data_IF_643010206819
#
_entry.id   IF_643010206819
#
_cell.length_a   1.000
_cell.length_b   1.000
_cell.length_c   1.000
_cell.angle_alpha   90.00
_cell.angle_beta   90.00
_cell.angle_gamma   90.00
#
_symmetry.space_group_name_H-M   'P 1'
#
loop_
_entity.id
_entity.type
_entity.pdbx_description
1 polymer ?
#
# COMPACT_ATOMS: atom_id res chain seq x y z
N UNK A 1 17.75 -10.76 -48.01
CA UNK A 1 18.34 -10.47 -47.16
C UNK A 1 17.85 -8.64 -46.69
N UNK A 2 16.89 -7.71 -45.97
CA UNK A 2 16.82 -6.86 -46.02
C UNK A 2 17.46 -5.89 -45.12
N UNK A 3 17.96 -4.68 -45.80
CA UNK A 3 18.72 -4.11 -45.70
C UNK A 3 18.41 -3.46 -44.41
N UNK A 4 18.97 -3.55 -43.30
CA UNK A 4 18.35 -2.55 -41.79
C UNK A 4 18.48 -0.78 -42.24
N UNK A 5 17.54 0.41 -42.28
CA UNK A 5 17.50 1.47 -42.49
C UNK A 5 17.76 2.02 -41.50
N UNK A 6 19.37 2.55 -41.34
CA UNK A 6 20.03 2.72 -40.06
C UNK A 6 19.06 4.30 -39.83
N UNK A 7 18.73 4.39 -38.33
CA UNK A 7 18.43 5.49 -37.38
C UNK A 7 19.11 6.97 -38.02
N UNK A 8 18.65 8.09 -38.36
CA UNK A 8 19.49 8.87 -38.89
C UNK A 8 21.44 8.88 -38.75
N UNK A 9 22.08 9.43 -39.56
CA UNK A 9 23.34 10.33 -39.33
C UNK A 9 23.39 10.96 -38.07
N UNK A 10 23.62 10.58 -36.53
CA UNK A 10 23.99 11.13 -35.55
C UNK A 10 23.20 10.47 -34.54
N UNK A 11 22.13 9.65 -34.66
CA UNK A 11 21.91 9.19 -33.38
C UNK A 11 22.82 8.16 -33.07
N UNK A 12 23.24 7.26 -33.89
CA UNK A 12 24.81 6.07 -34.08
C UNK A 12 25.77 6.89 -32.91
N UNK A 13 26.24 8.02 -33.52
CA UNK A 13 27.32 8.81 -32.18
C UNK A 13 26.44 9.13 -31.26
N UNK A 14 25.49 9.47 -31.00
CA UNK A 14 24.79 9.98 -29.85
C UNK A 14 24.99 8.93 -28.62
N UNK A 15 24.72 7.61 -29.69
CA UNK A 15 24.71 6.23 -28.65
C UNK A 15 25.81 5.71 -28.47
N UNK A 16 26.56 6.32 -29.72
CA UNK A 16 28.25 5.93 -28.98
C UNK A 16 28.50 7.01 -27.91
N UNK A 17 28.43 8.16 -27.79
CA UNK A 17 28.62 8.73 -26.61
C UNK A 17 28.35 8.33 -25.59
N UNK A 18 27.24 7.93 -25.24
CA UNK A 18 26.68 7.45 -24.35
C UNK A 18 27.47 6.26 -23.42
N UNK A 19 27.60 5.35 -24.31
CA UNK A 19 27.66 3.49 -24.48
C UNK A 19 29.49 4.12 -23.55
N UNK A 20 29.23 5.01 -22.51
CA UNK A 20 30.14 4.43 -21.54
C UNK A 20 29.67 3.73 -20.66
N UNK A 21 30.39 2.43 -21.25
CA UNK A 21 30.54 1.33 -19.76
C UNK A 21 30.69 2.22 -18.79
N UNK A 22 29.62 1.67 -17.33
CA UNK A 22 29.44 2.15 -16.13
C UNK A 22 29.81 1.22 -15.23
N UNK A 23 31.19 1.60 -15.01
CA UNK A 23 31.89 0.35 -13.72
C UNK A 23 31.83 0.84 -13.17
N UNK A 24 31.08 1.95 -12.81
CA UNK A 24 30.13 2.33 -11.23
C UNK A 24 28.91 1.37 -11.07
N UNK A 25 27.81 0.78 -11.87
CA UNK A 25 27.03 -0.06 -11.95
C UNK A 25 27.54 -2.03 -11.58
N UNK A 26 28.67 -1.96 -11.90
CA UNK A 26 29.22 -2.74 -11.61
C UNK A 26 30.12 -3.25 -10.67
N UNK A 27 30.68 -2.14 -9.90
CA UNK A 27 31.12 -1.67 -8.49
C UNK A 27 30.03 -2.08 -7.59
N UNK A 28 28.44 -2.16 -7.62
CA UNK A 28 27.66 -2.35 -6.58
C UNK A 28 27.59 -4.02 -6.80
N UNK A 29 27.74 -4.82 -7.33
CA UNK A 29 27.53 -5.84 -7.68
C UNK A 29 26.54 -6.53 -8.75
N UNK A 30 26.73 -7.69 -9.15
CA UNK A 30 25.78 -8.58 -9.85
C UNK A 30 24.69 -8.42 -8.99
N UNK A 31 23.52 -8.04 -9.51
CA UNK A 31 22.22 -8.01 -9.21
C UNK A 31 21.71 -9.66 -8.55
N UNK A 32 22.39 -10.15 -7.38
CA UNK A 32 22.13 -11.37 -7.13
C UNK A 32 20.63 -11.50 -6.53
N UNK A 33 19.92 -12.54 -6.89
CA UNK A 33 18.63 -12.63 -6.71
C UNK A 33 18.34 -12.72 -5.13
N UNK A 34 19.33 -13.04 -4.56
CA UNK A 34 19.42 -12.72 -3.02
C UNK A 34 19.24 -11.52 -2.22
N UNK A 35 20.02 -10.25 -3.39
CA UNK A 35 20.07 -9.23 -2.86
C UNK A 35 18.36 -8.49 -2.78
N UNK A 36 16.87 -9.38 -3.17
CA UNK A 36 15.58 -9.10 -3.00
C UNK A 36 15.54 -8.89 -1.51
N UNK A 37 16.82 -9.35 -0.59
CA UNK A 37 16.19 -9.34 0.86
C UNK A 37 16.80 -8.33 1.47
N UNK A 38 17.37 -7.73 0.72
CA UNK A 38 17.98 -5.93 1.27
C UNK A 38 17.49 -5.03 0.61
N UNK A 39 16.20 -5.24 -0.21
CA UNK A 39 15.78 -3.93 -0.46
C UNK A 39 14.97 -3.34 0.82
N UNK A 40 15.28 -1.70 1.11
CA UNK A 40 14.55 -1.29 2.48
C UNK A 40 13.10 -1.44 1.77
N UNK A 41 12.57 -1.84 3.68
CA UNK A 41 11.52 -2.53 3.45
C UNK A 41 10.10 -1.91 2.62
N UNK A 42 10.38 -1.16 2.15
CA UNK A 42 9.53 -0.63 1.32
C UNK A 42 8.47 -0.76 0.20
N UNK A 43 9.27 -2.12 -0.42
CA UNK A 43 8.93 -2.81 -1.17
C UNK A 43 8.43 -4.42 -1.00
N UNK A 44 7.97 -4.83 0.43
CA UNK A 44 7.56 -6.05 1.18
C UNK A 44 6.64 -6.16 1.77
N UNK A 45 5.60 -7.30 1.06
CA UNK A 45 4.22 -6.83 2.17
C UNK A 45 4.68 -7.00 3.49
N UNK A 46 4.17 -6.46 4.03
CA UNK A 46 4.04 -6.61 5.38
C UNK A 46 3.36 -7.49 6.00
N UNK A 47 4.04 -8.62 7.15
CA UNK A 47 3.61 -9.70 7.92
C UNK A 47 2.40 -9.58 8.22
N UNK A 48 0.75 -9.71 8.20
CA UNK A 48 -0.33 -9.64 8.02
C UNK A 48 -0.38 -9.27 9.70
N UNK A 49 0.16 -10.04 10.80
CA UNK A 49 0.38 -10.08 12.30
C UNK A 49 1.07 -8.70 12.73
N UNK A 50 2.51 -8.28 12.31
CA UNK A 50 2.62 -6.99 12.33
C UNK A 50 2.28 -6.04 11.73
N UNK A 51 1.44 -5.58 10.68
CA UNK A 51 0.32 -4.80 10.07
C UNK A 51 -0.88 -5.02 11.08
N UNK A 52 -1.53 -5.79 11.46
CA UNK A 52 -2.46 -5.69 12.50
C UNK A 52 -2.14 -4.78 13.48
N UNK A 53 -1.17 -5.32 13.87
CA UNK A 53 -0.80 -4.52 15.54
C UNK A 53 -0.36 -2.96 15.55
N UNK A 54 0.60 -3.41 14.08
CA UNK A 54 1.05 -1.36 13.49
C UNK A 54 -0.66 -0.75 13.62
N UNK A 55 -1.64 -1.34 12.24
CA UNK A 55 -2.64 -0.46 12.68
C UNK A 55 -3.66 -0.49 14.35
N UNK A 56 -3.68 -1.51 15.03
CA UNK A 56 -3.92 -1.41 16.61
C UNK A 56 -3.20 -0.09 17.27
N UNK A 57 -2.13 0.13 17.22
CA UNK A 57 -1.42 1.06 17.59
C UNK A 57 -1.37 2.16 17.24
N UNK A 58 -1.84 2.60 15.86
CA UNK A 58 -2.49 3.96 15.27
C UNK A 58 -3.36 4.47 15.86
N UNK A 59 -4.48 3.23 15.68
CA UNK A 59 -5.85 3.77 16.40
C UNK A 59 -5.95 4.10 17.49
N UNK A 60 -4.97 3.26 18.46
CA UNK A 60 -4.73 3.77 19.76
C UNK A 60 -4.02 5.02 20.18
N UNK A 61 -3.36 5.36 19.57
CA UNK A 61 -2.56 7.15 19.15
C UNK A 61 -3.96 8.37 18.79
N UNK A 62 -4.41 7.60 18.20
CA UNK A 62 -5.78 8.52 17.54
C UNK A 62 -6.80 8.81 18.56
N UNK A 63 -6.96 8.01 19.97
CA UNK A 63 -7.88 8.13 21.06
C UNK A 63 -9.07 7.35 20.23
N UNK A 64 -9.18 6.48 19.67
CA UNK A 64 -10.09 5.15 18.94
C UNK A 64 -10.25 4.19 20.17
N UNK A 65 -11.45 3.86 20.82
CA UNK A 65 -11.26 3.04 21.44
C UNK A 65 -12.00 1.53 20.62
N UNK A 66 -10.28 0.74 20.83
CA UNK A 66 -10.09 -0.80 20.06
C UNK A 66 -10.04 -2.12 20.80
N UNK A 67 -11.45 -2.78 20.82
CA UNK A 67 -10.78 -4.04 21.58
C UNK A 67 -10.10 -4.83 20.53
N UNK A 68 -9.38 -5.59 21.10
CA UNK A 68 -8.53 -6.54 20.60
C UNK A 68 -8.69 -8.19 20.82
N UNK A 69 -9.23 -9.23 20.33
CA UNK A 69 -9.21 -10.60 20.81
C UNK A 69 -8.73 -11.66 19.85
N UNK A 70 -7.68 -12.24 20.04
CA UNK A 70 -6.89 -12.95 18.98
C UNK A 70 -6.64 -11.99 17.77
N UNK A 71 -6.85 -12.36 16.48
CA UNK A 71 -6.52 -12.02 15.56
C UNK A 71 -7.68 -10.73 15.03
N UNK A 72 -8.56 -10.36 15.68
CA UNK A 72 -9.44 -9.57 15.27
C UNK A 72 -9.95 -8.23 16.44
N UNK A 73 -9.65 -7.35 15.38
CA UNK A 73 -9.80 -5.90 16.24
C UNK A 73 -11.34 -5.15 16.11
N UNK A 74 -12.38 -4.73 16.82
CA UNK A 74 -13.32 -4.18 16.55
C UNK A 74 -12.95 -2.88 17.66
N UNK A 75 -13.48 -1.69 16.64
CA UNK A 75 -13.43 -0.09 17.26
C UNK A 75 -14.86 0.29 17.17
N UNK A 76 -15.54 -0.51 18.43
CA UNK A 76 -17.02 0.10 18.54
C UNK A 76 -17.78 -0.54 17.82
N UNK A 77 -19.28 0.70 17.02
CA UNK A 77 -19.58 -0.27 15.80
C UNK A 77 -19.55 -0.25 14.57
N UNK A 78 -18.68 0.75 14.14
CA UNK A 78 -17.96 1.15 13.48
C UNK A 78 -16.97 0.57 12.38
N UNK A 79 -15.80 -0.04 12.97
CA UNK A 79 -14.86 -0.80 12.29
C UNK A 79 -14.77 -1.98 12.88
N UNK A 80 -14.46 -3.13 12.22
CA UNK A 80 -13.96 -4.08 12.50
C UNK A 80 -12.91 -4.43 11.20
N UNK A 81 -11.49 -4.93 12.11
CA UNK A 81 -10.29 -5.65 11.61
C UNK A 81 -10.34 -7.19 11.67
N UNK A 82 -9.77 -8.23 10.90
CA UNK A 82 -9.62 -8.97 10.68
C UNK A 82 -8.60 -9.85 9.79
N UNK A 83 -7.12 -10.33 10.73
CA UNK A 83 -6.47 -10.79 9.99
C UNK A 83 -6.35 -12.07 8.90
N UNK A 84 -6.14 -11.94 7.61
CA UNK A 84 -6.73 -13.06 6.61
C UNK A 84 -5.10 -13.33 5.85
N UNK A 85 -5.16 -14.20 4.94
CA UNK A 85 -3.86 -14.73 4.33
C UNK A 85 -2.88 -13.34 3.75
N UNK A 86 -3.92 -12.49 2.73
CA UNK A 86 -3.46 -11.73 1.97
C UNK A 86 -2.96 -10.36 2.94
N UNK A 87 -3.11 -10.50 4.03
CA UNK A 87 -3.21 -8.63 4.78
C UNK A 87 -4.16 -8.57 5.94
N UNK A 88 -5.15 -7.69 6.44
CA UNK A 88 -5.44 -7.14 7.41
C UNK A 88 -7.00 -6.56 6.29
N UNK A 89 -8.13 -7.41 6.65
CA UNK A 89 -9.22 -6.83 5.97
C UNK A 89 -10.37 -5.91 7.35
N UNK A 90 -10.38 -4.82 6.94
CA UNK A 90 -10.76 -3.79 7.04
C UNK A 90 -12.55 -3.71 6.62
N UNK A 91 -13.56 -4.01 7.92
CA UNK A 91 -15.10 -3.66 7.40
C UNK A 91 -15.03 -2.55 8.23
N UNK A 92 -16.23 -1.42 7.22
CA UNK A 92 -16.30 -0.25 7.99
C UNK A 92 -18.01 0.16 7.64
N UNK A 93 -18.53 0.41 9.31
CA UNK A 93 -20.11 0.47 8.93
C UNK A 93 -20.62 1.47 9.56
N UNK A 94 -20.74 2.78 8.84
CA UNK A 94 -20.95 4.44 8.95
C UNK A 94 -21.83 4.95 8.21
N UNK A 95 -22.42 5.89 8.60
CA UNK A 95 -23.81 6.77 7.95
C UNK A 95 -22.87 7.68 7.36
N UNK A 96 -23.09 7.93 6.30
CA UNK A 96 -22.57 8.70 5.22
C UNK A 96 -21.24 8.72 4.92
N UNK A 97 -20.63 7.49 4.80
CA UNK A 97 -18.78 7.47 4.73
C UNK A 97 -18.37 8.24 4.00
N UNK A 98 -17.17 9.30 4.30
CA UNK A 98 -16.57 10.39 3.10
C UNK A 98 -15.53 9.87 2.36
N UNK A 99 -15.92 9.01 1.96
CA UNK A 99 -15.46 8.00 0.73
C UNK A 99 -15.34 8.02 -0.94
N UNK A 100 -14.43 8.20 -1.40
CA UNK A 100 -14.95 8.05 -3.05
C UNK A 100 -13.96 6.39 -3.40
N UNK A 101 -14.71 6.14 -4.62
CA UNK A 101 -13.95 4.23 -4.36
C UNK A 101 -12.48 4.68 -4.76
N UNK A 102 -12.03 5.73 -5.43
CA UNK A 102 -10.56 5.94 -5.77
C UNK A 102 -9.97 5.46 -4.22
N UNK A 103 -10.69 5.92 -3.20
CA UNK A 103 -9.62 5.89 -1.54
C UNK A 103 -9.41 4.64 -1.42
N UNK A 104 -10.42 3.77 -1.74
CA UNK A 104 -9.86 2.59 -1.33
C UNK A 104 -8.93 1.73 -2.51
N UNK A 105 -8.09 2.31 -3.54
CA UNK A 105 -7.43 1.80 -4.57
C UNK A 105 -6.20 2.07 -4.63
N UNK A 106 -6.17 2.97 -3.51
CA UNK A 106 -4.86 3.19 -2.86
C UNK A 106 -3.49 2.46 -2.69
N UNK A 107 -2.22 2.95 -2.77
CA UNK A 107 -1.12 1.75 -2.74
C UNK A 107 -1.02 1.30 -1.18
N UNK A 108 -1.32 0.34 -0.57
CA UNK A 108 -1.28 -0.53 0.40
C UNK A 108 -2.61 -1.15 0.87
N UNK A 109 -3.76 -0.94 -0.27
CA UNK A 109 -5.24 -1.54 -0.51
C UNK A 109 -5.45 -2.28 -1.41
N UNK A 110 -6.18 -3.52 -1.09
CA UNK A 110 -7.06 -4.44 -2.22
C UNK A 110 -8.11 -4.62 -1.83
N UNK A 111 -8.89 -5.05 -2.72
CA UNK A 111 -10.03 -5.64 -2.74
C UNK A 111 -11.49 -4.34 -2.42
N UNK A 112 -11.11 -2.97 -2.30
CA UNK A 112 -11.69 -1.79 -1.90
C UNK A 112 -13.54 -1.90 -2.45
N UNK A 113 -14.17 -2.23 -1.56
CA UNK A 113 -15.84 -1.99 -2.33
C UNK A 113 -16.29 -1.35 -1.16
N UNK A 114 -16.91 -0.29 -1.94
CA UNK A 114 -18.19 0.86 -1.09
C UNK A 114 -19.10 0.43 -1.63
N UNK A 115 -20.12 0.70 -0.47
CA UNK A 115 -21.81 0.68 -1.08
C UNK A 115 -22.48 1.93 -1.61
N UNK A 116 -23.31 1.62 -2.50
CA UNK A 116 -23.73 2.70 -3.11
C UNK A 116 -23.97 3.91 -2.60
N UNK A 117 -24.75 3.32 -1.38
CA UNK A 117 -25.48 4.20 -0.31
C UNK A 117 -24.12 5.15 0.65
N UNK A 118 -22.89 4.82 0.28
CA UNK A 118 -21.80 5.21 1.16
C UNK A 118 -21.82 4.88 2.53
N UNK A 119 -22.64 4.04 3.19
CA UNK A 119 -23.02 2.78 4.72
C UNK A 119 -21.93 2.45 4.82
N UNK A 120 -21.36 1.72 4.05
CA UNK A 120 -20.01 0.53 4.47
C UNK A 120 -19.24 0.73 3.51
N UNK A 121 -18.16 0.26 3.96
CA UNK A 121 -16.86 -0.28 2.92
C UNK A 121 -15.97 -1.44 3.50
N UNK A 122 -15.27 -2.14 2.68
CA UNK A 122 -14.54 -3.21 3.17
C UNK A 122 -13.47 -2.65 2.23
N UNK A 123 -11.80 -3.37 2.95
CA UNK A 123 -10.90 -2.81 1.86
C UNK A 123 -9.86 -4.16 2.46
N UNK A 124 -8.99 -4.63 2.32
CA UNK A 124 -7.68 -5.21 2.85
C UNK A 124 -6.68 -4.44 2.39
N UNK A 125 -5.80 -4.55 3.98
CA UNK A 125 -4.58 -3.98 3.96
C UNK A 125 -3.71 -4.76 3.74
N UNK A 126 -2.60 -4.25 2.75
CA UNK A 126 -1.79 -5.16 2.10
C UNK A 126 -0.08 -4.82 2.74
N UNK A 127 0.04 -3.07 3.27
CA UNK A 127 1.09 -2.84 3.39
C UNK A 127 1.02 -1.33 4.45
N UNK A 128 1.69 -0.98 5.58
CA UNK A 128 1.57 0.23 5.96
C UNK A 128 2.41 1.46 5.29
N UNK A 129 0.94 2.31 4.70
CA UNK A 129 1.14 3.12 4.17
C UNK A 129 0.84 4.65 4.75
N UNK A 130 1.44 6.16 4.02
CA UNK A 130 0.51 7.38 4.52
C UNK A 130 -0.77 7.49 3.83
N UNK A 131 -1.05 6.31 2.82
CA UNK A 131 -3.16 6.42 2.32
C UNK A 131 -3.63 5.47 3.61
N UNK A 132 -2.96 4.68 4.33
CA UNK A 132 -3.70 3.42 4.79
C UNK A 132 -3.87 4.41 5.95
N UNK A 133 -3.15 5.03 7.03
CA UNK A 133 -3.33 6.13 8.25
C UNK A 133 -3.83 6.87 7.72
N UNK A 134 -3.90 8.26 6.60
CA UNK A 134 -4.77 9.08 6.21
C UNK A 134 -6.28 8.40 6.23
N UNK A 135 -6.67 7.10 5.96
CA UNK A 135 -7.84 6.76 5.22
C UNK A 135 -8.30 6.35 6.64
N UNK A 136 -7.69 5.64 7.78
CA UNK A 136 -7.96 5.50 8.99
C UNK A 136 -8.51 6.71 9.97
N UNK A 137 -7.73 8.34 9.76
CA UNK A 137 -7.65 9.38 10.78
C UNK A 137 -8.95 9.61 9.92
N UNK A 138 -8.94 9.92 8.67
CA UNK A 138 -10.48 10.51 8.13
C UNK A 138 -11.77 10.14 8.63
N UNK A 139 -11.30 8.45 8.89
CA UNK A 139 -12.92 7.50 9.23
C UNK A 139 -13.07 8.16 10.72
N UNK A 140 -12.20 8.07 11.14
CA UNK A 140 -12.16 8.15 12.99
C UNK A 140 -12.43 9.67 13.35
N UNK A 141 -12.15 10.55 12.43
CA UNK A 141 -12.37 12.40 12.81
C UNK A 141 -14.03 12.08 12.13
N UNK A 142 -14.56 11.36 11.37
CA UNK A 142 -15.68 11.39 10.49
C UNK A 142 -16.68 11.12 11.75
N UNK A 143 -16.15 9.93 12.44
CA UNK A 143 -16.96 9.10 13.67
C UNK A 143 -17.47 10.16 15.00
N UNK A 144 -16.14 10.92 14.80
CA UNK A 144 -15.78 11.78 15.95
C UNK A 144 -17.11 13.07 16.04
N UNK A 145 -17.08 13.25 14.88
CA UNK A 145 -18.51 14.43 14.29
C UNK A 145 -20.07 14.19 14.31
N UNK A 146 -20.07 12.33 14.06
CA UNK A 146 -21.47 12.11 14.78
C UNK A 146 -21.98 11.80 16.19
#
# INVERSE_FOLDING_TARGET
>A
MAAKRGLGRGLDDFLDAHDTDLPFLSAYGSADEKALSGLPPSASTDDPQDLFQALVRFLKSEKANIEVKDNIGKCEKWLKLDVVADGVQATLACVNLPLVPSDLMSPGMQAGKLSKNNSSASVIFTSWGVDVRRLLSRINEHQKRL
#
